data_IF_199361064608
#
_entry.id   IF_199361064608
#
_cell.length_a   1.000
_cell.length_b   1.000
_cell.length_c   1.000
_cell.angle_alpha   90.00
_cell.angle_beta   90.00
_cell.angle_gamma   90.00
#
_symmetry.space_group_name_H-M   'P 1'
#
loop_
_entity.id
_entity.type
_entity.pdbx_description
1 polymer ?
#
# COMPACT_ATOMS: atom_id res chain seq x y z
N UNK A 1 -24.73 2.43 16.21
CA UNK A 1 -24.89 1.36 15.90
C UNK A 1 -23.97 1.34 14.24
N UNK A 2 -23.79 -0.39 13.92
CA UNK A 2 -23.21 -0.25 12.62
C UNK A 2 -24.02 0.44 11.35
N UNK A 3 -25.61 -0.04 11.00
CA UNK A 3 -26.26 0.28 10.30
C UNK A 3 -26.61 1.61 10.55
N UNK A 4 -26.38 2.29 11.49
CA UNK A 4 -26.80 3.84 11.93
C UNK A 4 -25.46 4.43 10.93
N UNK A 5 -24.10 4.28 11.11
CA UNK A 5 -23.19 4.86 10.78
C UNK A 5 -23.00 4.55 9.00
N UNK A 6 -23.53 3.64 8.72
CA UNK A 6 -23.20 2.87 6.92
C UNK A 6 -24.66 3.80 6.73
N UNK A 7 -25.62 4.18 6.72
CA UNK A 7 -26.67 5.12 6.36
C UNK A 7 -25.88 6.44 6.99
N UNK A 8 -25.83 7.17 7.64
CA UNK A 8 -25.02 8.39 8.21
C UNK A 8 -24.02 8.50 6.74
N UNK A 9 -23.25 7.41 6.47
CA UNK A 9 -21.89 7.56 5.34
C UNK A 9 -22.57 7.57 3.89
N UNK A 10 -23.73 6.86 3.86
CA UNK A 10 -24.50 7.38 2.68
C UNK A 10 -25.05 8.47 1.99
N UNK A 11 -25.71 8.96 3.04
CA UNK A 11 -25.82 10.41 3.01
C UNK A 11 -25.47 10.90 2.82
N UNK A 12 -24.37 11.29 3.76
CA UNK A 12 -23.02 11.80 3.40
C UNK A 12 -22.26 12.20 1.79
N UNK A 13 -22.27 10.61 1.63
CA UNK A 13 -21.77 10.57 0.11
C UNK A 13 -22.95 11.13 -1.10
N UNK A 14 -23.93 11.01 -0.83
CA UNK A 14 -24.97 11.59 -1.62
C UNK A 14 -25.24 12.67 -1.63
N UNK A 15 -25.16 13.66 -1.03
CA UNK A 15 -25.06 15.29 -0.84
C UNK A 15 -23.57 15.82 -1.13
N UNK A 16 -22.28 14.92 -1.42
CA UNK A 16 -21.29 15.16 -1.76
C UNK A 16 -20.89 14.74 -3.19
N UNK A 17 -22.06 14.05 -3.74
CA UNK A 17 -22.07 13.50 -5.03
C UNK A 17 -22.92 14.89 -5.76
N UNK A 18 -24.02 15.51 -4.78
CA UNK A 18 -25.19 16.14 -5.56
C UNK A 18 -24.29 17.30 -5.53
N UNK A 19 -23.22 17.54 -4.84
CA UNK A 19 -22.89 19.05 -4.91
C UNK A 19 -21.68 19.19 -6.00
N UNK A 20 -21.19 17.90 -6.31
CA UNK A 20 -20.04 17.79 -7.34
C UNK A 20 -20.31 17.66 -8.42
N UNK A 21 -22.11 17.73 -8.83
CA UNK A 21 -22.38 18.05 -9.90
C UNK A 21 -23.24 18.95 -10.34
N UNK A 22 -23.30 19.79 -9.22
CA UNK A 22 -22.86 21.51 -9.47
C UNK A 22 -21.83 22.35 -10.19
N UNK A 23 -21.95 23.06 -11.35
CA UNK A 23 -21.08 23.65 -12.16
C UNK A 23 -20.86 25.46 -11.13
N UNK A 24 -21.48 25.86 -10.69
CA UNK A 24 -21.06 27.21 -9.94
C UNK A 24 -21.76 27.23 -8.32
N UNK A 25 -21.31 27.70 -7.39
CA UNK A 25 -22.17 27.95 -6.02
C UNK A 25 -21.23 28.94 -5.28
N UNK A 26 -22.23 29.87 -5.14
CA UNK A 26 -22.40 30.93 -4.75
C UNK A 26 -21.71 31.11 -2.97
N UNK A 27 -22.13 29.96 -2.63
CA UNK A 27 -21.05 29.68 -1.40
C UNK A 27 -20.74 28.12 -1.25
N UNK A 28 -18.89 28.29 -1.05
CA UNK A 28 -18.45 26.54 -1.07
C UNK A 28 -18.52 26.19 0.06
N UNK A 29 -18.98 24.69 0.21
CA UNK A 29 -19.08 23.89 1.13
C UNK A 29 -17.45 23.30 1.17
N UNK A 30 -16.30 23.25 1.83
CA UNK A 30 -15.06 23.49 2.19
C UNK A 30 -15.35 21.22 1.74
N UNK A 31 -15.64 21.17 2.91
CA UNK A 31 -15.93 19.64 3.08
C UNK A 31 -16.11 18.67 1.62
N UNK A 32 -17.61 19.03 1.12
CA UNK A 32 -18.04 18.20 -0.27
C UNK A 32 -16.63 18.86 -1.39
N UNK A 33 -16.43 20.20 -1.81
CA UNK A 33 -14.84 20.40 -2.41
C UNK A 33 -14.09 19.41 -2.35
N UNK A 34 -13.42 19.23 -1.28
CA UNK A 34 -12.31 18.29 -1.02
C UNK A 34 -12.54 17.01 -1.92
N UNK A 35 -14.06 16.73 -1.76
CA UNK A 35 -14.45 14.96 -2.51
C UNK A 35 -14.55 14.97 -3.80
N UNK A 36 -14.69 16.67 -4.30
CA UNK A 36 -14.89 16.80 -5.93
C UNK A 36 -14.06 15.74 -6.79
N UNK A 37 -12.89 15.54 -6.16
CA UNK A 37 -11.68 14.74 -7.32
C UNK A 37 -12.42 13.09 -7.03
N UNK A 38 -12.67 13.00 -6.02
CA UNK A 38 -13.40 11.71 -6.42
C UNK A 38 -14.37 11.51 -7.38
N UNK A 39 -15.15 11.98 -7.23
CA UNK A 39 -16.20 12.09 -8.48
C UNK A 39 -15.98 11.92 -9.43
N UNK A 40 -14.92 13.20 -9.62
CA UNK A 40 -14.22 13.08 -11.08
C UNK A 40 -13.63 12.21 -11.16
N UNK A 41 -13.02 11.44 -10.63
CA UNK A 41 -12.31 9.98 -11.06
C UNK A 41 -10.65 10.29 -10.95
N UNK A 42 -9.90 11.64 -10.35
CA UNK A 42 -9.07 11.79 -10.61
C UNK A 42 -8.16 11.58 -9.26
N UNK A 43 -8.94 10.98 -8.18
CA UNK A 43 -8.21 10.41 -7.07
C UNK A 43 -8.83 9.36 -6.85
N UNK A 44 -8.24 8.04 -6.46
CA UNK A 44 -8.91 7.00 -5.79
C UNK A 44 -9.31 7.10 -4.23
N UNK A 45 -10.34 6.65 -4.05
CA UNK A 45 -10.81 6.36 -2.58
C UNK A 45 -10.47 4.83 -2.14
N UNK A 46 -9.45 5.56 -0.71
CA UNK A 46 -9.07 4.22 -0.33
C UNK A 46 -9.70 3.87 1.39
N UNK A 47 -10.15 2.63 1.28
CA UNK A 47 -10.89 2.31 2.01
C UNK A 47 -10.07 1.14 2.85
N UNK A 48 -10.24 1.45 4.65
CA UNK A 48 -9.69 0.47 5.13
C UNK A 48 -10.60 -0.01 5.85
N UNK A 49 -10.53 -1.46 5.04
CA UNK A 49 -11.27 -2.86 5.92
C UNK A 49 -10.52 -4.15 5.83
N UNK A 50 -10.96 -5.05 6.41
CA UNK A 50 -10.40 -6.09 6.95
C UNK A 50 -10.91 -7.63 6.53
N UNK A 51 -11.92 -7.92 7.05
CA UNK A 51 -12.71 -8.72 6.62
C UNK A 51 -13.47 -9.34 5.60
N UNK A 52 -13.45 -10.29 5.39
CA UNK A 52 -14.43 -10.36 3.53
C UNK A 52 -15.30 -9.91 3.88
N UNK A 53 -16.73 -9.92 4.56
CA UNK A 53 -17.67 -9.26 4.06
C UNK A 53 -17.19 -7.80 4.32
N UNK A 54 -17.14 -7.03 5.03
CA UNK A 54 -16.47 -5.13 4.87
C UNK A 54 -15.69 -5.11 3.79
N UNK A 55 -14.89 -6.30 3.28
CA UNK A 55 -14.18 -6.10 1.67
C UNK A 55 -15.29 -5.84 0.50
N UNK A 56 -16.27 -6.65 0.93
CA UNK A 56 -17.45 -7.02 -0.81
C UNK A 56 -18.47 -5.85 -0.52
N UNK A 57 -18.88 -5.45 0.74
CA UNK A 57 -19.44 -4.03 0.73
C UNK A 57 -18.70 -2.68 0.68
N UNK A 58 -17.53 -2.61 0.98
CA UNK A 58 -16.27 -1.60 0.63
C UNK A 58 -16.38 -1.27 -0.74
N UNK A 59 -16.01 -2.49 -1.84
CA UNK A 59 -16.19 -2.37 -2.89
C UNK A 59 -17.38 -2.11 -3.72
N UNK A 60 -18.84 -2.47 -3.06
CA UNK A 60 -20.10 -2.33 -3.68
C UNK A 60 -20.26 -0.93 -3.31
N UNK A 61 -20.14 -0.51 -2.08
CA UNK A 61 -20.08 1.02 -1.87
C UNK A 61 -19.26 2.15 -2.41
N UNK A 62 -18.67 1.83 -2.95
CA UNK A 62 -17.82 2.73 -4.26
C UNK A 62 -18.09 2.96 -5.04
N UNK A 63 -18.62 1.27 -5.71
CA UNK A 63 -19.45 1.11 -7.29
C UNK A 63 -20.50 1.94 -7.19
N UNK A 64 -21.39 1.33 -6.51
CA UNK A 64 -22.53 2.97 -5.77
C UNK A 64 -22.43 3.94 -6.79
N UNK A 65 -21.46 4.55 -6.22
CA UNK A 65 -21.05 6.25 -6.20
C UNK A 65 -20.26 6.10 -7.16
N UNK A 66 -19.73 5.41 -8.00
CA UNK A 66 -18.69 5.27 -9.26
C UNK A 66 -17.50 6.24 -9.18
N UNK A 67 -17.03 5.93 -7.97
CA UNK A 67 -15.65 5.94 -7.26
C UNK A 67 -14.74 4.87 -7.47
N UNK A 68 -13.03 5.48 -7.50
CA UNK A 68 -12.22 4.14 -7.70
C UNK A 68 -11.98 3.75 -6.48
N UNK A 69 -11.66 2.45 -6.39
CA UNK A 69 -11.24 1.94 -4.34
C UNK A 69 -9.69 1.62 -4.72
N UNK A 70 -9.29 2.02 -3.64
CA UNK A 70 -8.19 1.14 -3.32
C UNK A 70 -8.67 0.50 -1.72
N UNK A 71 -8.39 -0.77 -1.54
CA UNK A 71 -8.38 -1.58 0.20
C UNK A 71 -7.20 -1.36 0.43
N UNK A 72 -7.50 -0.90 1.81
CA UNK A 72 -6.12 -0.94 2.58
C UNK A 72 -6.58 -1.98 3.77
N UNK A 73 -4.91 -2.64 4.13
CA UNK A 73 -5.30 -3.89 4.70
C UNK A 73 -5.78 -4.85 4.29
N UNK A 74 -7.13 -5.24 4.31
CA UNK A 74 -7.58 -6.40 3.47
C UNK A 74 -6.90 -7.74 3.75
N UNK A 75 -7.30 -7.92 4.69
CA UNK A 75 -6.27 -9.45 5.53
C UNK A 75 -6.90 -10.37 4.92
N UNK A 76 -8.39 -10.48 4.97
CA UNK A 76 -9.24 -11.53 4.51
C UNK A 76 -9.16 -11.57 2.74
N UNK A 77 -8.24 -10.39 1.96
CA UNK A 77 -8.21 -10.37 0.67
C UNK A 77 -8.41 -11.52 0.03
N UNK A 78 -7.72 -12.76 0.67
CA UNK A 78 -7.36 -14.33 -0.07
C UNK A 78 -8.62 -14.97 0.28
N UNK A 79 -9.62 -14.59 0.93
CA UNK A 79 -10.99 -15.57 0.50
C UNK A 79 -11.80 -14.99 -0.43
N UNK A 80 -11.46 -13.83 -0.84
CA UNK A 80 -12.44 -12.97 -1.97
C UNK A 80 -11.70 -12.33 -2.92
N UNK A 81 -10.84 -13.24 -3.36
CA UNK A 81 -9.67 -12.93 -4.96
C UNK A 81 -10.38 -13.15 -5.93
N UNK A 82 -11.14 -13.64 -6.59
CA UNK A 82 -12.33 -13.97 -7.78
C UNK A 82 -13.33 -12.60 -7.69
N UNK A 83 -13.90 -12.26 -6.27
CA UNK A 83 -14.39 -11.06 -6.49
C UNK A 83 -14.22 -9.71 -6.45
N UNK A 84 -12.36 -9.67 -5.87
CA UNK A 84 -11.46 -8.45 -6.38
C UNK A 84 -10.99 -8.59 -7.72
N UNK A 85 -10.75 -9.60 -8.19
CA UNK A 85 -10.41 -9.67 -9.81
C UNK A 85 -11.55 -9.16 -10.64
N UNK A 86 -12.84 -9.58 -10.64
CA UNK A 86 -14.19 -8.86 -11.17
C UNK A 86 -14.29 -7.47 -11.30
N UNK A 87 -13.58 -6.83 -10.32
CA UNK A 87 -14.21 -5.74 -9.80
C UNK A 87 -12.64 -4.66 -10.30
N UNK A 88 -11.66 -5.31 -10.34
CA UNK A 88 -10.14 -4.32 -10.79
C UNK A 88 -10.07 -3.65 -9.74
N UNK A 89 -10.33 -4.25 -8.31
CA UNK A 89 -9.98 -3.62 -6.89
C UNK A 89 -8.37 -3.85 -6.81
N UNK A 90 -7.45 -2.86 -6.80
CA UNK A 90 -6.09 -2.91 -5.89
C UNK A 90 -6.20 -3.08 -4.59
N UNK A 91 -5.15 -3.63 -3.58
CA UNK A 91 -5.07 -4.07 -2.47
C UNK A 91 -3.33 -3.36 -2.16
N UNK A 92 -3.71 -2.73 -0.71
CA UNK A 92 -2.41 -2.14 -0.38
C UNK A 92 -2.47 -3.38 1.39
N UNK A 93 -1.64 -4.47 1.02
CA UNK A 93 -1.57 -5.37 1.92
C UNK A 93 -0.98 -4.71 3.52
N UNK A 94 -1.31 -4.76 4.49
CA UNK A 94 -0.66 -4.55 5.94
C UNK A 94 0.37 -5.35 5.98
N UNK A 95 0.74 -4.94 7.23
CA UNK A 95 1.70 -5.88 7.86
C UNK A 95 1.67 -7.68 7.42
N UNK A 96 2.78 -8.61 6.24
CA UNK A 96 3.01 -9.40 6.58
C UNK A 96 3.26 -10.62 7.69
N UNK A 97 4.39 -9.76 8.34
CA UNK A 97 4.73 -9.95 9.94
C UNK A 97 3.71 -9.87 10.95
N UNK A 98 2.62 -10.86 10.83
CA UNK A 98 0.84 -11.19 11.40
C UNK A 98 0.93 -12.12 12.01
N UNK A 99 0.36 -12.70 13.33
CA UNK A 99 -0.38 -14.28 13.50
C UNK A 99 -1.76 -13.79 12.64
N UNK A 100 -1.96 -15.27 12.79
CA UNK A 100 -3.91 -15.29 12.06
C UNK A 100 -4.97 -14.38 12.43
N UNK A 101 -5.49 -14.15 11.81
CA UNK A 101 -6.93 -13.11 12.71
C UNK A 101 -7.84 -14.14 13.06
N UNK A 102 -7.83 -15.61 12.91
CA UNK A 102 -9.14 -16.55 13.23
C UNK A 102 -8.00 -17.70 13.94
N UNK A 103 -8.97 -18.83 14.62
CA UNK A 103 -8.23 -20.02 15.19
C UNK A 103 -7.78 -20.89 14.21
N UNK A 104 -9.01 -20.65 13.08
CA UNK A 104 -9.11 -21.94 12.04
C UNK A 104 -8.60 -21.11 10.69
N UNK A 105 -7.31 -19.92 10.58
CA UNK A 105 -6.47 -20.00 9.73
C UNK A 105 -5.54 -20.62 9.70
N UNK A 106 -4.54 -20.70 8.56
CA UNK A 106 -3.43 -21.39 8.14
C UNK A 106 -2.33 -20.35 8.98
N UNK A 107 -1.68 -20.92 10.08
CA UNK A 107 -0.74 -20.18 10.60
C UNK A 107 0.39 -18.81 9.75
N UNK A 108 0.47 -19.44 8.45
CA UNK A 108 1.37 -18.59 7.69
C UNK A 108 0.42 -17.79 6.82
N UNK A 109 -1.03 -17.89 7.04
CA UNK A 109 -1.87 -16.83 5.92
C UNK A 109 -1.23 -15.89 5.69
N UNK A 110 -0.82 -14.50 6.78
CA UNK A 110 -0.09 -13.74 6.50
C UNK A 110 0.60 -13.39 5.46
N UNK A 111 1.37 -14.57 5.71
CA UNK A 111 2.76 -14.45 4.04
C UNK A 111 1.85 -14.86 3.16
N UNK A 112 1.03 -16.24 2.70
CA UNK A 112 0.54 -16.52 1.91
C UNK A 112 -0.38 -15.78 0.75
N UNK A 113 -0.79 -14.48 1.42
CA UNK A 113 -1.85 -13.79 0.83
C UNK A 113 -1.29 -13.06 -0.35
N UNK A 114 0.03 -12.22 -0.07
CA UNK A 114 0.02 -12.03 -1.47
C UNK A 114 1.06 -12.78 -2.61
N UNK A 115 0.68 -13.71 -2.36
CA UNK A 115 1.21 -15.27 -3.44
C UNK A 115 0.00 -15.12 -3.97
N UNK A 116 -1.58 -14.98 -3.44
CA UNK A 116 -2.66 -15.80 -3.67
C UNK A 116 -3.29 -14.52 -4.50
N UNK A 117 -2.69 -13.26 -4.07
CA UNK A 117 -2.79 -12.18 -4.82
C UNK A 117 -2.84 -11.81 -6.32
N UNK A 118 -1.06 -12.43 -6.11
CA UNK A 118 -0.47 -12.72 -7.13
C UNK A 118 -0.99 -13.70 -8.64
N UNK A 119 -1.11 -14.55 -8.29
CA UNK A 119 -1.40 -15.72 -8.66
C UNK A 119 -2.76 -15.57 -9.53
N UNK A 120 -3.94 -14.37 -9.08
CA UNK A 120 -4.99 -13.81 -9.75
C UNK A 120 -4.67 -13.02 -10.06
N UNK A 121 -3.74 -12.41 -10.56
CA UNK A 121 -2.78 -11.08 -11.05
C UNK A 121 -3.69 -9.86 -10.62
N UNK A 122 -4.22 -9.97 -9.61
CA UNK A 122 -4.47 -8.44 -8.46
C UNK A 122 -3.42 -7.77 -8.23
N UNK A 123 -3.77 -6.13 -8.75
CA UNK A 123 -2.94 -5.51 -8.30
C UNK A 123 -2.62 -5.13 -6.89
N UNK A 124 -1.23 -5.50 -6.23
CA UNK A 124 -1.39 -5.11 -4.72
C UNK A 124 0.17 -4.15 -4.56
N UNK A 125 0.21 -3.84 -3.35
CA UNK A 125 1.66 -3.49 -2.86
C UNK A 125 1.67 -3.43 -1.30
N UNK A 126 2.77 -3.78 -0.69
CA UNK A 126 3.01 -3.70 0.33
C UNK A 126 3.08 -2.44 1.62
N UNK A 127 2.36 -2.84 2.41
CA UNK A 127 2.40 -1.69 3.87
C UNK A 127 2.61 -2.11 5.32
N UNK A 128 2.80 -1.40 5.71
CA UNK A 128 3.04 -0.99 7.85
C UNK A 128 2.26 -0.06 8.46
N UNK A 129 1.25 -0.31 9.15
CA UNK A 129 0.95 1.06 10.44
C UNK A 129 1.58 1.31 11.32
N UNK A 130 2.15 0.59 10.87
CA UNK A 130 3.60 1.39 12.27
C UNK A 130 4.74 2.62 11.67
N UNK A 131 5.06 3.77 12.27
CA UNK A 131 6.14 4.52 10.88
C UNK A 131 6.98 3.40 11.84
N UNK A 132 7.61 2.83 12.55
CA UNK A 132 8.93 2.37 13.25
C UNK A 132 9.26 1.47 12.55
N UNK A 133 8.10 0.71 11.67
CA UNK A 133 8.36 -1.00 11.37
C UNK A 133 8.37 -0.71 10.16
N UNK A 134 7.92 0.78 9.20
CA UNK A 134 8.69 0.37 7.35
C UNK A 134 9.82 0.43 7.04
N UNK A 135 10.73 0.77 7.91
CA UNK A 135 12.04 0.52 7.72
C UNK A 135 12.55 -1.19 7.13
N UNK A 136 10.94 -2.23 7.83
CA UNK A 136 11.47 -3.84 7.77
C UNK A 136 10.51 -4.20 6.60
N UNK A 137 9.27 -3.16 6.15
CA UNK A 137 9.29 -3.66 4.80
C UNK A 137 9.54 -4.38 3.61
N UNK A 138 10.57 -4.36 3.07
CA UNK A 138 11.32 -4.94 2.21
C UNK A 138 11.56 -6.13 2.48
N UNK A 139 11.57 -6.42 4.11
CA UNK A 139 11.72 -8.14 4.56
C UNK A 139 10.95 -8.42 4.78
N UNK A 140 9.34 -7.55 4.63
CA UNK A 140 8.07 -8.31 5.08
C UNK A 140 7.38 -9.13 3.45
N UNK A 141 7.95 -8.13 2.42
CA UNK A 141 8.01 -8.90 0.79
C UNK A 141 8.87 -9.74 0.62
N UNK A 142 10.29 -9.73 1.44
CA UNK A 142 10.91 -10.90 1.26
C UNK A 142 10.35 -12.46 2.07
N UNK A 143 9.87 -12.17 2.91
CA UNK A 143 9.37 -13.35 3.39
C UNK A 143 8.14 -13.84 2.53
N UNK A 144 6.78 -13.13 1.98
CA UNK A 144 6.25 -13.46 1.02
C UNK A 144 6.90 -14.11 -0.30
N UNK A 145 8.25 -14.04 -0.78
CA UNK A 145 9.32 -14.67 -1.23
C UNK A 145 9.08 -16.53 -0.89
N UNK A 146 9.36 -16.08 0.48
CA UNK A 146 9.97 -17.54 0.64
C UNK A 146 8.62 -18.62 1.29
N UNK A 147 7.62 -17.76 0.88
CA UNK A 147 6.24 -18.54 0.76
C UNK A 147 5.64 -18.58 -1.07
N UNK A 148 6.66 -18.09 -1.76
CA UNK A 148 6.31 -18.36 -3.28
C UNK A 148 5.79 -17.25 -4.21
N UNK A 149 5.56 -16.39 -3.19
CA UNK A 149 5.85 -15.07 -4.31
C UNK A 149 6.93 -15.10 -5.52
N UNK A 150 7.32 -14.78 -6.43
CA UNK A 150 8.27 -14.70 -7.43
C UNK A 150 9.06 -13.39 -6.61
N UNK A 151 9.94 -13.24 -7.06
CA UNK A 151 11.01 -12.13 -6.49
C UNK A 151 10.49 -10.82 -6.84
N UNK A 152 10.81 -10.80 -8.32
CA UNK A 152 10.05 -9.63 -9.12
C UNK A 152 9.03 -9.22 -8.90
N UNK A 153 7.71 -9.92 -8.59
CA UNK A 153 6.45 -9.81 -8.26
C UNK A 153 6.63 -9.11 -6.65
N UNK A 154 7.62 -9.25 -6.05
CA UNK A 154 7.89 -8.83 -4.38
C UNK A 154 8.11 -7.29 -5.01
N UNK A 155 9.44 -7.27 -5.99
CA UNK A 155 9.83 -5.92 -6.03
C UNK A 155 9.09 -5.06 -6.71
N UNK A 156 8.31 -5.29 -7.72
CA UNK A 156 6.96 -4.82 -8.30
C UNK A 156 6.29 -3.99 -7.23
N UNK A 157 5.58 -5.33 -6.27
CA UNK A 157 4.91 -4.70 -5.02
C UNK A 157 5.06 -3.39 -4.18
N UNK A 158 6.24 -3.27 -4.33
CA UNK A 158 7.09 -2.61 -3.16
C UNK A 158 7.59 -1.03 -4.02
N UNK A 159 7.62 -1.13 -5.41
CA UNK A 159 7.88 0.01 -6.37
C UNK A 159 6.92 0.59 -7.37
N UNK A 160 6.87 -0.59 -8.49
CA UNK A 160 5.85 -0.22 -9.20
C UNK A 160 3.93 0.06 -9.24
N UNK A 161 3.96 -1.37 -8.50
CA UNK A 161 2.70 -1.06 -8.49
C UNK A 161 2.48 -0.08 -7.36
N UNK A 162 2.86 -0.24 -6.61
CA UNK A 162 2.65 0.95 -5.17
C UNK A 162 2.55 2.37 -6.34
N UNK A 163 3.62 2.83 -7.06
CA UNK A 163 3.72 3.54 -7.89
C UNK A 163 2.47 4.06 -8.70
N UNK A 164 2.09 2.62 -9.27
CA UNK A 164 0.49 2.52 -9.65
C UNK A 164 -0.57 2.89 -9.30
N UNK A 165 -0.89 2.44 -7.84
CA UNK A 165 -2.02 2.82 -6.85
C UNK A 165 -2.07 4.10 -6.75
N UNK A 166 -0.62 4.37 -6.50
CA UNK A 166 -0.69 6.21 -6.16
C UNK A 166 -0.70 7.36 -7.35
N UNK A 167 -0.82 6.57 -8.55
CA UNK A 167 -1.07 7.70 -9.29
C UNK A 167 -0.06 8.37 -9.74
N UNK A 168 1.47 7.66 -9.64
CA UNK A 168 2.16 8.47 -9.93
C UNK A 168 3.75 7.67 -10.91
N UNK A 169 2.74 6.55 -11.33
CA UNK A 169 3.85 5.74 -12.26
C UNK A 169 4.55 6.07 -13.07
N UNK A 170 4.31 7.37 -13.82
CA UNK A 170 4.85 8.16 -14.97
C UNK A 170 5.93 8.49 -14.29
N UNK A 171 6.24 9.08 -13.32
CA UNK A 171 7.31 9.85 -12.78
C UNK A 171 8.66 8.74 -11.72
N UNK A 172 8.28 7.58 -11.18
CA UNK A 172 8.58 6.49 -10.23
C UNK A 172 8.18 5.30 -10.06
N UNK A 173 8.90 4.48 -9.61
CA UNK A 173 8.75 2.99 -9.30
C UNK A 173 9.20 1.85 -10.59
N UNK A 174 9.73 2.41 -11.14
CA UNK A 174 10.47 1.55 -12.20
C UNK A 174 11.94 2.27 -12.57
N UNK A 175 12.94 1.44 -13.47
CA UNK A 175 14.11 1.90 -13.93
C UNK A 175 13.90 2.38 -15.52
N UNK A 176 13.07 3.44 -15.52
CA UNK A 176 12.74 3.63 -17.11
C UNK A 176 13.38 4.93 -17.11
N UNK A 177 13.98 5.08 -18.42
CA UNK A 177 14.09 6.62 -19.44
C UNK A 177 13.36 7.47 -19.06
N UNK A 178 13.39 9.18 -18.32
CA UNK A 178 12.65 9.71 -18.49
C UNK A 178 11.86 9.86 -17.21
N UNK A 179 11.91 8.59 -16.23
CA UNK A 179 11.37 8.71 -14.90
C UNK A 179 12.50 9.57 -13.93
N UNK A 180 12.15 9.79 -12.67
CA UNK A 180 12.52 10.50 -11.76
C UNK A 180 13.43 9.29 -11.13
N UNK A 181 14.65 9.62 -10.87
CA UNK A 181 16.22 8.88 -10.35
C UNK A 181 15.59 8.81 -9.19
N UNK A 182 14.73 8.18 -8.72
CA UNK A 182 14.61 7.52 -7.00
C UNK A 182 15.21 6.10 -6.84
N UNK A 183 16.12 6.02 -6.60
CA UNK A 183 16.38 4.42 -6.57
C UNK A 183 17.57 4.45 -5.24
N UNK A 184 17.92 3.00 -5.12
CA UNK A 184 19.21 2.74 -3.88
C UNK A 184 19.84 1.96 -4.77
N UNK A 185 21.28 1.27 -4.34
CA UNK A 185 22.09 0.12 -5.14
C UNK A 185 21.80 -0.60 -3.55
N UNK A 186 22.23 -1.90 -3.87
CA UNK A 186 22.27 -2.64 -2.56
C UNK A 186 22.93 -3.79 -2.73
N UNK A 187 24.28 -3.78 -1.90
CA UNK A 187 25.15 -5.56 -2.18
C UNK A 187 24.16 -6.02 -1.69
N UNK A 188 23.96 -7.76 -1.92
CA UNK A 188 23.39 -8.48 -1.54
C UNK A 188 21.66 -8.51 -2.14
N UNK A 189 21.07 -9.11 -1.54
CA UNK A 189 19.62 -9.35 -1.31
C UNK A 189 18.49 -7.94 -0.91
N UNK A 190 18.15 -6.83 -1.55
CA UNK A 190 17.39 -5.78 -0.44
C UNK A 190 15.94 -6.26 0.43
N UNK A 191 15.83 -7.08 -0.09
CA UNK A 191 14.22 -8.22 0.30
C UNK A 191 14.69 -9.39 1.66
N UNK A 192 16.42 -9.47 1.70
CA UNK A 192 16.75 -10.20 3.00
C UNK A 192 17.69 -9.41 4.19
N UNK A 193 17.01 -9.60 5.32
CA UNK A 193 17.52 -8.82 6.37
C UNK A 193 18.87 -9.11 6.45
N UNK A 194 19.54 -10.38 6.25
CA UNK A 194 20.77 -10.76 6.37
C UNK A 194 21.64 -10.26 5.36
N UNK A 195 21.12 -9.92 4.45
CA UNK A 195 22.21 -9.76 3.05
C UNK A 195 22.09 -8.06 2.64
N UNK A 196 20.89 -7.71 3.20
CA UNK A 196 20.47 -6.42 2.74
C UNK A 196 21.48 -5.15 2.78
N UNK A 197 22.38 -4.86 2.08
CA UNK A 197 23.24 -3.62 2.40
C UNK A 197 23.03 -2.34 1.37
N UNK A 198 22.58 -1.27 1.90
CA UNK A 198 22.37 -0.65 0.77
C UNK A 198 23.55 0.47 0.87
N UNK A 199 24.68 0.95 0.04
CA UNK A 199 25.50 1.62 -0.43
C UNK A 199 25.58 2.90 -0.95
N UNK A 200 24.45 3.08 -1.99
CA UNK A 200 24.54 4.55 -2.41
C UNK A 200 22.86 5.08 -2.63
N UNK A 201 22.24 5.93 -2.68
CA UNK A 201 20.80 5.89 -2.77
C UNK A 201 20.14 7.47 -3.35
N UNK A 202 19.29 7.41 -3.99
CA UNK A 202 19.18 8.72 -4.80
C UNK A 202 17.57 9.32 -4.47
N UNK A 203 17.55 10.78 -4.46
CA UNK A 203 16.09 11.43 -4.92
C UNK A 203 16.22 11.94 -5.75
N UNK A 204 15.48 11.86 -6.99
CA UNK A 204 15.38 12.32 -8.04
C UNK A 204 16.80 13.20 -8.36
N UNK A 205 17.88 12.08 -8.68
CA UNK A 205 19.05 12.03 -9.27
C UNK A 205 20.14 12.60 -7.88
N UNK A 206 19.47 13.09 -6.70
CA UNK A 206 20.23 13.88 -5.87
C UNK A 206 20.94 12.55 -4.87
N UNK A 207 22.52 12.37 -4.82
CA UNK A 207 22.46 11.50 -3.71
C UNK A 207 22.21 12.06 -2.40
N UNK A 208 21.85 11.07 -1.73
CA UNK A 208 21.66 11.19 0.09
C UNK A 208 22.25 10.55 0.86
N UNK A 209 22.89 11.39 1.98
CA UNK A 209 23.41 10.82 2.86
C UNK A 209 22.75 9.52 3.45
N UNK A 210 23.57 8.42 3.48
CA UNK A 210 22.79 7.34 4.28
C UNK A 210 23.29 7.09 5.70
N UNK A 211 24.10 8.04 6.07
CA UNK A 211 24.47 8.19 7.71
C UNK A 211 23.65 8.39 8.42
N UNK A 212 23.46 7.62 9.73
CA UNK A 212 22.25 8.18 10.42
C UNK A 212 23.03 8.01 12.08
N UNK A 213 22.78 8.56 13.08
CA UNK A 213 22.98 8.70 14.66
C UNK A 213 23.24 7.12 15.01
N UNK A 214 22.61 6.28 14.27
CA UNK A 214 22.96 4.88 15.36
C UNK A 214 24.39 4.40 14.47
N UNK A 215 24.67 4.25 13.00
CA UNK A 215 25.96 4.55 12.41
C UNK A 215 26.85 5.40 13.11
N UNK A 216 26.48 6.34 13.59
CA UNK A 216 27.81 7.35 14.28
C UNK A 216 27.92 6.92 15.33
N UNK A 217 27.07 6.55 16.68
CA UNK A 217 27.54 6.09 17.76
C UNK A 217 28.11 4.63 17.79
N UNK A 218 27.88 3.59 16.74
CA UNK A 218 28.83 2.28 16.91
C UNK A 218 29.74 2.77 16.34
N UNK A 219 30.35 3.60 15.06
CA UNK A 219 31.96 4.25 15.04
C UNK A 219 32.40 4.45 16.34
N UNK A 220 31.35 5.74 17.08
CA UNK A 220 31.88 6.11 18.42
C UNK A 220 32.41 5.15 19.53
N UNK A 221 32.09 3.84 19.60
CA UNK A 221 31.84 3.06 20.49
C UNK A 221 32.87 2.37 19.99
N UNK A 222 33.18 1.76 18.96
CA UNK A 222 34.14 0.26 18.50
C UNK A 222 35.29 1.37 18.49
N UNK A 223 35.28 2.57 17.99
CA UNK A 223 36.90 3.21 18.18
C UNK A 223 36.97 3.68 19.97
N UNK A 224 36.19 3.42 21.22
CA UNK A 224 36.61 3.52 22.71
C UNK A 224 37.16 1.69 22.81
N UNK A 225 36.36 0.79 22.33
CA UNK A 225 36.49 -0.11 23.04
C UNK A 225 37.22 -1.29 22.10
N UNK A 226 37.73 -1.03 20.69
CA UNK A 226 39.13 -1.47 20.23
C UNK A 226 40.65 -1.31 20.45
N UNK A 227 40.92 -0.14 21.60
CA UNK A 227 41.77 -0.23 22.12
C UNK A 227 42.58 -1.29 22.87
#
# INVERSE_FOLDING_TARGET
>A
TYEKSVREMHAFFEEARAYAQQSAQEVKNLKFEAMRSLFDQKKPLYIHTNNAKTIQESVLFAEKYGLKAVLVGATDAWMVTDFLKSHNIPVILSSTHSLPTRDDDDVDQAYKTAVQLHEKGILFAFSHKLAWQQRNLAFQAGQAVGFGLPKEAAVQALTLHTAQIMGIADRCGSLTVGKDATLFISEGDALDMRSSQVTAAFIQGREINLDNKHKQLSRRFDAKYKQ
#
